data_IF_882179440084
#
_entry.id   IF_882179440084
#
_cell.length_a   1.000
_cell.length_b   1.000
_cell.length_c   1.000
_cell.angle_alpha   90.00
_cell.angle_beta   90.00
_cell.angle_gamma   90.00
#
_symmetry.space_group_name_H-M   'P 1'
#
loop_
_entity.id
_entity.type
_entity.pdbx_description
1 polymer ?
#
# COMPACT_ATOMS: atom_id res chain seq x y z
N UNK A 1 73.69 -7.58 -69.55
CA UNK A 1 73.14 -9.46 -69.12
C UNK A 1 71.85 -9.17 -68.37
N UNK A 2 70.98 -9.97 -69.01
CA UNK A 2 69.65 -10.39 -68.42
C UNK A 2 69.34 -11.24 -67.37
N UNK A 3 68.94 -11.45 -66.46
CA UNK A 3 68.54 -12.68 -65.49
C UNK A 3 67.87 -13.80 -65.92
N UNK A 4 68.50 -14.74 -66.30
CA UNK A 4 67.97 -16.24 -66.69
C UNK A 4 66.80 -16.44 -65.76
N UNK A 5 65.38 -16.30 -66.48
CA UNK A 5 64.45 -17.20 -66.25
C UNK A 5 64.25 -18.34 -65.59
N UNK A 6 64.01 -19.29 -65.03
CA UNK A 6 64.43 -20.37 -64.45
C UNK A 6 62.68 -21.29 -64.78
N UNK A 7 63.10 -22.21 -65.54
CA UNK A 7 61.79 -22.52 -65.70
C UNK A 7 61.18 -23.56 -65.12
N UNK A 8 60.02 -23.13 -64.70
CA UNK A 8 59.31 -23.54 -63.05
C UNK A 8 59.82 -25.41 -63.47
N UNK A 9 59.64 -26.02 -62.45
CA UNK A 9 59.19 -27.26 -61.55
C UNK A 9 58.04 -26.66 -60.88
N UNK A 10 57.21 -27.37 -60.33
CA UNK A 10 56.16 -27.67 -59.38
C UNK A 10 56.33 -27.49 -58.17
N UNK A 11 57.27 -26.30 -57.56
CA UNK A 11 56.95 -25.55 -56.28
C UNK A 11 55.96 -25.98 -55.52
N UNK A 12 56.19 -26.77 -54.34
CA UNK A 12 55.37 -26.36 -52.92
C UNK A 12 54.78 -25.11 -52.85
N UNK A 13 53.11 -25.05 -52.97
CA UNK A 13 52.60 -24.11 -52.72
C UNK A 13 51.77 -24.05 -51.84
N UNK A 14 51.76 -24.34 -50.43
CA UNK A 14 50.32 -24.57 -49.48
C UNK A 14 49.33 -23.76 -49.52
N UNK A 15 49.88 -22.57 -50.04
CA UNK A 15 48.20 -21.60 -50.22
C UNK A 15 47.67 -22.17 -50.96
N UNK A 16 48.40 -22.29 -51.98
CA UNK A 16 47.54 -22.45 -52.93
C UNK A 16 46.69 -24.07 -52.81
N UNK A 17 47.50 -25.08 -52.66
CA UNK A 17 46.73 -26.66 -51.65
C UNK A 17 45.50 -26.77 -50.86
N UNK A 18 45.88 -25.46 -49.66
CA UNK A 18 45.21 -25.57 -48.89
C UNK A 18 43.65 -24.53 -49.22
N UNK A 19 43.86 -23.76 -50.41
CA UNK A 19 42.83 -22.87 -50.77
C UNK A 19 42.64 -21.70 -50.05
N UNK A 20 44.38 -20.99 -49.15
CA UNK A 20 43.93 -20.04 -48.29
C UNK A 20 44.56 -18.87 -49.09
N UNK A 21 43.71 -17.81 -48.94
CA UNK A 21 44.35 -16.38 -49.85
C UNK A 21 45.48 -16.06 -48.93
N UNK A 22 46.78 -15.72 -49.30
CA UNK A 22 48.04 -15.31 -49.41
C UNK A 22 47.72 -13.94 -48.19
N UNK A 23 47.19 -13.57 -49.06
CA UNK A 23 46.84 -11.47 -48.72
C UNK A 23 45.22 -11.34 -47.57
N UNK A 24 44.70 -12.20 -47.50
CA UNK A 24 43.42 -11.20 -46.99
C UNK A 24 43.09 -13.05 -46.31
N UNK A 25 43.79 -13.66 -44.69
CA UNK A 25 43.78 -14.60 -43.98
C UNK A 25 42.38 -14.13 -43.15
N UNK A 26 40.98 -14.29 -43.63
CA UNK A 26 39.71 -14.40 -43.28
C UNK A 26 39.63 -16.03 -42.64
N UNK A 27 38.34 -16.17 -42.15
CA UNK A 27 38.48 -17.74 -41.80
C UNK A 27 37.65 -18.40 -42.61
N UNK A 28 38.33 -19.77 -42.23
CA UNK A 28 38.54 -20.74 -43.39
C UNK A 28 37.86 -21.85 -43.17
N UNK A 29 36.28 -21.37 -41.87
CA UNK A 29 35.43 -22.35 -41.94
C UNK A 29 34.29 -21.72 -42.58
N UNK A 30 33.28 -22.75 -42.79
CA UNK A 30 32.48 -22.86 -43.58
C UNK A 30 31.15 -22.12 -42.58
N UNK A 31 30.42 -21.06 -43.13
CA UNK A 31 29.05 -20.26 -42.04
C UNK A 31 27.90 -21.85 -42.51
N UNK A 32 27.28 -22.14 -41.88
CA UNK A 32 26.09 -23.31 -42.09
C UNK A 32 24.91 -22.15 -42.32
N UNK A 33 25.06 -21.33 -41.77
CA UNK A 33 23.43 -20.47 -41.66
C UNK A 33 23.27 -19.37 -42.81
N UNK A 34 24.63 -19.29 -43.03
CA UNK A 34 24.58 -18.31 -44.48
C UNK A 34 24.84 -18.92 -46.06
N UNK A 35 25.26 -20.01 -45.80
CA UNK A 35 24.94 -20.82 -47.10
C UNK A 35 26.68 -20.90 -47.45
N UNK A 36 27.65 -20.03 -47.46
CA UNK A 36 29.15 -19.73 -47.69
C UNK A 36 30.19 -19.68 -46.90
N UNK A 37 31.12 -19.67 -47.34
CA UNK A 37 32.81 -19.44 -46.61
C UNK A 37 32.47 -18.39 -45.55
N UNK A 38 33.10 -18.47 -44.38
CA UNK A 38 33.14 -17.05 -43.55
C UNK A 38 33.98 -16.02 -43.53
N UNK A 39 33.52 -15.17 -43.98
CA UNK A 39 34.69 -13.81 -44.12
C UNK A 39 34.95 -13.25 -43.08
N UNK A 40 34.51 -13.73 -41.77
CA UNK A 40 34.96 -13.02 -40.56
C UNK A 40 36.28 -12.94 -40.96
N UNK A 41 37.10 -11.52 -40.11
CA UNK A 41 38.15 -11.50 -40.09
C UNK A 41 38.83 -12.24 -39.04
N UNK A 42 40.48 -12.87 -39.19
CA UNK A 42 41.04 -13.70 -38.03
C UNK A 42 41.51 -12.09 -37.24
N UNK A 43 41.26 -12.68 -36.06
CA UNK A 43 42.61 -11.42 -35.12
C UNK A 43 43.91 -11.74 -35.41
N UNK A 44 44.21 -9.80 -35.32
CA UNK A 44 45.79 -10.36 -35.59
C UNK A 44 46.72 -11.15 -35.11
N UNK A 45 46.72 -10.95 -34.04
CA UNK A 45 47.90 -12.10 -33.54
C UNK A 45 47.74 -13.69 -34.13
N UNK A 46 46.50 -13.75 -34.16
CA UNK A 46 46.01 -15.32 -34.98
C UNK A 46 46.64 -15.26 -36.28
N UNK A 47 46.11 -13.88 -37.12
CA UNK A 47 46.53 -14.26 -38.35
C UNK A 47 48.69 -14.18 -38.31
N UNK A 48 49.18 -13.69 -37.58
CA UNK A 48 50.71 -13.47 -37.30
C UNK A 48 50.70 -15.40 -36.99
N UNK A 49 50.46 -15.73 -36.14
CA UNK A 49 50.48 -17.27 -35.49
C UNK A 49 50.81 -17.98 -37.10
N UNK A 50 48.85 -17.77 -37.86
CA UNK A 50 49.25 -18.71 -39.23
C UNK A 50 50.02 -18.41 -39.94
N UNK A 51 50.55 -17.42 -40.15
CA UNK A 51 51.26 -16.45 -41.06
C UNK A 51 53.19 -17.82 -41.15
N UNK A 52 52.89 -17.48 -39.64
CA UNK A 52 54.46 -17.93 -38.80
C UNK A 52 53.99 -19.38 -39.16
N UNK A 53 52.86 -20.36 -39.16
CA UNK A 53 52.88 -21.71 -39.56
C UNK A 53 53.13 -22.28 -40.62
N UNK A 54 52.62 -20.93 -41.86
CA UNK A 54 52.47 -21.20 -42.83
C UNK A 54 53.81 -21.21 -43.70
N UNK A 55 54.56 -20.19 -42.75
CA UNK A 55 56.10 -20.03 -43.27
C UNK A 55 57.04 -20.88 -43.25
N UNK A 56 56.34 -22.04 -42.14
CA UNK A 56 56.97 -23.44 -41.53
C UNK A 56 56.58 -24.13 -42.30
N UNK A 57 55.50 -24.28 -42.88
CA UNK A 57 55.14 -25.58 -43.91
C UNK A 57 55.07 -25.19 -45.35
N UNK A 58 55.37 -23.80 -46.13
CA UNK A 58 56.66 -23.71 -47.06
C UNK A 58 57.68 -24.26 -47.29
N UNK A 59 58.23 -24.37 -46.12
CA UNK A 59 59.81 -24.62 -46.10
C UNK A 59 59.95 -26.39 -45.61
N UNK A 60 58.91 -27.33 -45.32
CA UNK A 60 58.86 -28.60 -45.59
C UNK A 60 58.76 -29.56 -46.69
N UNK A 61 59.14 -30.13 -47.04
CA UNK A 61 58.76 -31.05 -47.89
C UNK A 61 57.37 -31.96 -47.47
N UNK A 62 56.22 -31.86 -48.89
CA UNK A 62 55.13 -32.60 -48.24
C UNK A 62 54.81 -33.36 -47.21
N UNK A 63 55.77 -34.63 -47.41
CA UNK A 63 55.50 -35.94 -46.83
C UNK A 63 55.94 -35.83 -45.22
N UNK A 64 56.55 -34.99 -44.90
CA UNK A 64 56.73 -34.51 -43.69
C UNK A 64 55.44 -33.72 -42.56
N UNK A 65 54.46 -33.01 -42.91
CA UNK A 65 53.36 -31.93 -42.47
C UNK A 65 52.04 -33.04 -42.29
N UNK A 66 52.41 -33.02 -40.68
CA UNK A 66 51.44 -33.99 -40.13
C UNK A 66 50.01 -33.21 -39.68
N UNK A 67 49.18 -34.17 -39.44
CA UNK A 67 47.84 -33.72 -39.11
C UNK A 67 47.56 -32.85 -38.37
N UNK A 68 48.97 -32.60 -37.32
CA UNK A 68 48.81 -32.02 -36.03
C UNK A 68 49.20 -30.72 -36.56
N UNK A 69 50.21 -30.52 -37.60
CA UNK A 69 50.75 -29.03 -38.14
C UNK A 69 49.17 -28.79 -39.02
N UNK A 70 48.48 -29.00 -39.48
CA UNK A 70 47.22 -28.94 -39.86
C UNK A 70 46.44 -27.84 -39.12
N UNK A 71 46.26 -29.23 -38.05
CA UNK A 71 45.38 -28.98 -36.64
C UNK A 71 45.74 -27.31 -35.88
N UNK A 72 46.89 -27.24 -36.12
CA UNK A 72 47.64 -25.74 -35.34
C UNK A 72 46.72 -24.49 -35.95
N UNK A 73 47.34 -25.29 -37.33
CA UNK A 73 47.06 -24.14 -38.50
C UNK A 73 45.51 -23.81 -38.78
N UNK A 74 44.68 -24.61 -38.71
CA UNK A 74 43.49 -24.52 -38.59
C UNK A 74 42.63 -24.12 -37.45
N UNK A 75 43.23 -24.30 -36.09
CA UNK A 75 42.68 -23.35 -34.88
C UNK A 75 43.31 -21.79 -35.24
N UNK A 76 43.83 -21.95 -35.82
CA UNK A 76 44.69 -20.48 -36.16
C UNK A 76 44.37 -19.66 -37.51
N UNK A 77 43.50 -20.32 -37.93
CA UNK A 77 42.76 -19.75 -39.22
C UNK A 77 41.04 -19.71 -38.92
N UNK A 78 40.62 -20.32 -37.89
CA UNK A 78 39.17 -20.70 -37.64
C UNK A 78 39.15 -19.04 -36.71
N UNK A 79 37.52 -18.53 -36.94
CA UNK A 79 37.76 -16.93 -36.09
C UNK A 79 36.69 -17.46 -34.65
N UNK A 80 37.21 -16.74 -33.82
CA UNK A 80 36.91 -17.01 -32.06
C UNK A 80 35.15 -16.82 -32.51
N UNK A 81 34.37 -16.02 -32.49
CA UNK A 81 33.31 -15.64 -32.45
C UNK A 81 32.04 -16.62 -32.75
N UNK A 82 32.76 -17.35 -33.97
CA UNK A 82 31.66 -18.32 -34.36
C UNK A 82 32.56 -20.14 -34.44
N UNK A 83 33.55 -20.48 -34.94
CA UNK A 83 34.06 -21.61 -35.00
C UNK A 83 35.15 -22.47 -33.73
N UNK A 84 36.13 -21.40 -33.74
CA UNK A 84 36.97 -22.00 -32.46
C UNK A 84 36.48 -22.26 -31.20
N UNK A 85 35.18 -21.28 -30.69
CA UNK A 85 34.42 -22.09 -29.12
C UNK A 85 33.93 -23.16 -29.15
N UNK A 86 33.02 -23.13 -30.55
CA UNK A 86 31.74 -24.10 -30.65
C UNK A 86 31.51 -25.07 -31.21
N UNK A 87 32.48 -25.32 -31.94
CA UNK A 87 32.84 -26.15 -32.95
C UNK A 87 34.04 -27.55 -32.67
N UNK A 88 34.71 -28.26 -32.21
CA UNK A 88 35.59 -29.13 -32.59
C UNK A 88 35.02 -29.60 -33.74
N UNK A 89 34.63 -30.04 -33.74
CA UNK A 89 34.04 -30.84 -35.57
C UNK A 89 34.29 -29.65 -36.31
N UNK A 90 34.14 -28.86 -36.60
CA UNK A 90 34.31 -27.75 -37.77
C UNK A 90 35.73 -27.72 -38.13
N UNK A 91 36.85 -27.53 -36.73
CA UNK A 91 38.12 -27.53 -37.04
C UNK A 91 38.29 -29.22 -37.82
N UNK A 92 38.08 -30.04 -37.05
CA UNK A 92 38.01 -31.16 -37.77
C UNK A 92 38.13 -32.02 -38.96
N UNK A 93 37.07 -31.57 -39.27
CA UNK A 93 36.24 -31.66 -40.54
C UNK A 93 37.61 -30.26 -41.88
N UNK A 94 38.17 -29.40 -41.21
CA UNK A 94 38.69 -28.61 -41.45
C UNK A 94 40.24 -29.15 -42.12
N UNK A 95 40.70 -29.34 -41.19
CA UNK A 95 42.16 -30.62 -41.16
C UNK A 95 41.42 -31.76 -41.88
N UNK A 96 40.67 -32.42 -41.89
CA UNK A 96 40.33 -33.68 -42.78
C UNK A 96 40.49 -33.36 -44.44
N UNK A 97 39.85 -32.16 -44.67
CA UNK A 97 39.78 -31.61 -46.04
C UNK A 97 41.02 -30.91 -46.38
N UNK A 98 42.04 -30.64 -45.58
CA UNK A 98 43.70 -29.91 -46.11
C UNK A 98 44.50 -31.54 -46.45
N UNK A 99 44.32 -32.37 -44.92
CA UNK A 99 44.85 -33.94 -45.09
C UNK A 99 44.86 -34.49 -46.57
N UNK A 100 43.10 -34.56 -46.61
CA UNK A 100 42.74 -34.86 -48.07
C UNK A 100 43.66 -33.99 -49.57
N UNK A 101 43.60 -32.55 -49.30
CA UNK A 101 44.47 -31.81 -50.66
C UNK A 101 45.76 -32.48 -50.48
N UNK A 102 46.43 -32.71 -49.72
CA UNK A 102 47.70 -32.62 -49.13
C UNK A 102 47.98 -34.31 -50.06
N UNK A 103 47.34 -35.32 -49.70
CA UNK A 103 47.36 -36.38 -50.41
C UNK A 103 46.91 -36.51 -51.42
N UNK A 104 46.18 -36.02 -52.38
CA UNK A 104 45.99 -35.26 -53.65
C UNK A 104 47.21 -35.04 -54.43
N UNK A 105 47.65 -33.94 -53.41
CA UNK A 105 49.38 -33.53 -54.33
C UNK A 105 50.07 -34.05 -54.50
N UNK A 106 50.31 -34.87 -53.30
CA UNK A 106 51.37 -36.24 -53.21
C UNK A 106 51.15 -37.30 -54.20
N UNK A 107 49.68 -37.95 -54.61
CA UNK A 107 49.42 -38.42 -55.58
C UNK A 107 49.38 -37.81 -57.25
N UNK A 108 49.73 -36.85 -57.32
CA UNK A 108 49.65 -35.90 -58.45
C UNK A 108 51.26 -36.61 -59.24
N UNK A 109 50.84 -36.87 -60.17
CA UNK A 109 52.10 -37.72 -61.25
C UNK A 109 52.98 -36.52 -61.58
N UNK A 110 54.06 -36.73 -60.97
CA UNK A 110 55.52 -36.01 -61.54
C UNK A 110 55.68 -36.17 -63.16
N UNK A 111 55.44 -35.10 -63.29
CA UNK A 111 55.84 -34.78 -65.02
C UNK A 111 56.94 -35.16 -65.61
N UNK A 112 57.75 -36.56 -65.22
CA UNK A 112 59.20 -36.59 -65.67
C UNK A 112 59.65 -36.65 -67.12
N UNK A 113 59.57 -35.92 -67.33
CA UNK A 113 60.14 -35.66 -69.50
C UNK A 113 61.54 -36.46 -69.80
N UNK A 114 61.69 -37.35 -69.53
CA UNK A 114 63.21 -37.77 -70.47
C UNK A 114 63.16 -38.94 -71.65
N UNK A 115 64.49 -39.15 -72.41
CA UNK A 115 64.18 -39.68 -73.44
C UNK A 115 64.93 -40.88 -73.49
N UNK A 116 64.83 -41.83 -74.10
CA UNK A 116 65.36 -42.82 -74.66
C UNK A 116 64.99 -44.41 -74.96
N UNK A 117 64.27 -44.51 -76.46
CA UNK A 117 64.93 -46.14 -77.26
C UNK A 117 64.23 -46.74 -76.65
N UNK A 118 63.44 -47.85 -77.79
CA UNK A 118 63.46 -49.16 -78.47
C UNK A 118 65.31 -49.61 -79.04
N UNK A 119 65.38 -50.67 -79.09
CA UNK A 119 64.35 -51.91 -79.72
C UNK A 119 64.35 -53.09 -78.62
N UNK A 120 63.97 -53.98 -78.81
CA UNK A 120 63.82 -55.02 -80.36
C UNK A 120 64.56 -56.21 -80.30
N UNK A 121 64.13 -57.00 -81.09
CA UNK A 121 64.23 -58.01 -81.37
C UNK A 121 65.82 -58.82 -80.31
N UNK A 122 66.00 -60.42 -80.89
CA UNK A 122 65.27 -61.92 -81.40
C UNK A 122 66.37 -62.53 -81.17
N UNK A 123 66.56 -64.12 -82.26
CA UNK A 123 67.24 -65.05 -82.70
C UNK A 123 68.14 -66.16 -82.00
N UNK A 124 67.90 -67.08 -81.75
CA UNK A 124 68.98 -68.34 -82.42
C UNK A 124 69.66 -68.73 -80.68
N UNK A 125 69.91 -69.94 -80.70
CA UNK A 125 70.10 -71.00 -81.34
C UNK A 125 71.53 -71.82 -81.71
N UNK A 126 72.27 -72.71 -81.68
CA UNK A 126 72.97 -73.80 -81.97
C UNK A 126 74.53 -73.32 -81.91
N UNK A 127 75.29 -74.14 -82.18
CA UNK A 127 75.49 -75.28 -82.62
C UNK A 127 76.74 -75.80 -81.97
N UNK A 128 76.86 -77.29 -81.38
CA UNK A 128 77.87 -78.58 -81.51
C UNK A 128 79.08 -78.77 -81.99
N UNK A 129 78.93 -79.87 -82.58
CA UNK A 129 80.39 -80.22 -82.53
C UNK A 129 81.69 -80.55 -81.60
N UNK A 130 82.69 -81.78 -81.51
CA UNK A 130 82.31 -83.00 -82.69
C UNK A 130 82.78 -84.44 -82.35
N UNK A 131 83.06 -85.62 -82.65
CA UNK A 131 83.29 -86.85 -82.61
C UNK A 131 84.64 -86.80 -82.30
N UNK A 132 84.80 -88.00 -82.23
CA UNK A 132 85.54 -89.32 -82.81
C UNK A 132 85.27 -90.53 -82.51
N UNK A 133 84.83 -91.31 -82.61
CA UNK A 133 85.24 -92.81 -83.69
C UNK A 133 86.10 -93.66 -83.01
N UNK A 134 86.06 -95.17 -83.75
CA UNK A 134 85.21 -95.56 -84.79
C UNK A 134 85.03 -97.34 -84.37
N UNK A 135 84.45 -97.78 -85.21
CA UNK A 135 84.04 -98.94 -85.36
C UNK A 135 84.49 -99.89 -85.71
N UNK A 136 85.15 -100.95 -85.63
CA UNK A 136 85.43 -102.61 -86.20
C UNK A 136 86.81 -102.50 -86.72
N UNK A 137 87.97 -103.41 -86.66
CA UNK A 137 88.66 -104.36 -87.30
C UNK A 137 89.07 -105.48 -87.00
N UNK A 138 87.86 -106.19 -87.23
CA UNK A 138 88.48 -107.67 -88.02
C UNK A 138 89.68 -108.44 -86.92
N UNK A 139 88.52 -109.33 -86.68
CA UNK A 139 88.74 -111.13 -87.19
C UNK A 139 90.35 -112.07 -87.35
N UNK A 140 91.29 -112.88 -86.28
CA UNK A 140 92.00 -113.44 -86.95
C UNK A 140 91.97 -114.45 -85.97
N UNK A 141 90.98 -115.65 -85.89
CA UNK A 141 91.41 -117.08 -85.68
C UNK A 141 92.35 -117.06 -84.21
N UNK A 142 91.59 -118.18 -83.39
CA UNK A 142 91.08 -119.56 -83.54
C UNK A 142 91.98 -120.62 -84.03
N UNK A 143 92.11 -122.00 -83.53
CA UNK A 143 92.92 -123.24 -83.69
C UNK A 143 94.54 -123.09 -82.35
N UNK A 144 94.75 -124.22 -81.22
CA UNK A 144 93.62 -125.26 -80.83
C UNK A 144 94.78 -125.58 -79.59
N UNK A 145 93.93 -126.28 -78.82
CA UNK A 145 94.31 -127.76 -78.45
C UNK A 145 95.53 -128.22 -78.25
N UNK A 146 96.77 -128.71 -77.07
CA UNK A 146 96.03 -129.67 -76.73
C UNK A 146 97.51 -129.33 -75.18
N UNK A 147 97.37 -130.13 -73.99
CA UNK A 147 96.37 -131.04 -73.48
C UNK A 147 97.01 -131.41 -71.79
N UNK A 148 96.41 -131.53 -70.56
CA UNK A 148 96.57 -131.98 -69.35
C UNK A 148 97.71 -130.78 -68.63
N UNK A 149 97.76 -129.63 -68.19
CA UNK A 149 98.89 -129.26 -67.40
C UNK A 149 97.76 -127.98 -66.69
N UNK A 150 97.72 -127.19 -67.60
CA UNK A 150 96.94 -126.14 -67.30
C UNK A 150 95.54 -126.04 -66.36
N UNK A 151 94.60 -127.07 -66.34
CA UNK A 151 93.28 -127.32 -65.78
C UNK A 151 93.21 -127.31 -64.18
N UNK A 152 94.36 -127.56 -63.52
CA UNK A 152 93.69 -127.33 -62.09
C UNK A 152 93.85 -125.97 -61.89
N UNK A 153 94.85 -125.27 -62.15
CA UNK A 153 95.52 -124.09 -62.11
C UNK A 153 93.84 -122.74 -62.67
N UNK A 154 93.38 -123.26 -63.52
CA UNK A 154 91.98 -123.01 -63.72
C UNK A 154 91.00 -123.30 -62.65
N UNK A 155 91.05 -124.22 -62.62
CA UNK A 155 89.95 -124.82 -61.56
C UNK A 155 90.24 -124.40 -60.43
N UNK A 156 91.21 -124.04 -59.39
CA UNK A 156 92.27 -123.47 -58.28
C UNK A 156 91.19 -121.59 -58.63
N UNK A 157 91.74 -121.44 -60.18
CA UNK A 157 91.11 -119.79 -59.72
C UNK A 157 89.64 -119.77 -60.46
N UNK A 158 88.78 -120.65 -60.62
CA UNK A 158 87.61 -120.85 -60.58
C UNK A 158 87.05 -120.80 -59.32
N UNK A 159 87.58 -121.45 -58.41
CA UNK A 159 86.72 -122.17 -56.67
C UNK A 159 86.84 -120.85 -56.19
N UNK A 160 88.52 -120.43 -56.56
CA UNK A 160 88.32 -119.00 -55.65
C UNK A 160 87.51 -117.54 -56.14
N UNK A 161 87.23 -117.78 -57.56
CA UNK A 161 86.22 -116.50 -57.82
C UNK A 161 84.75 -117.32 -57.50
N UNK A 162 84.69 -118.79 -56.98
CA UNK A 162 83.20 -119.08 -56.35
C UNK A 162 83.46 -118.55 -55.11
N UNK A 163 84.28 -118.69 -54.28
CA UNK A 163 84.62 -118.62 -53.18
C UNK A 163 84.56 -116.77 -52.99
N UNK A 164 84.96 -116.22 -53.43
CA UNK A 164 84.55 -114.72 -53.94
C UNK A 164 83.43 -113.96 -54.23
N UNK A 165 83.02 -114.95 -54.84
CA UNK A 165 81.11 -114.64 -54.87
C UNK A 165 80.53 -115.32 -53.91
N UNK A 166 80.73 -116.25 -52.97
CA UNK A 166 79.99 -116.27 -51.81
C UNK A 166 80.26 -115.95 -50.83
N UNK A 167 81.67 -115.17 -50.76
CA UNK A 167 81.67 -113.66 -49.65
C UNK A 167 81.12 -112.66 -50.19
N UNK A 168 80.53 -112.26 -51.16
CA UNK A 168 79.82 -111.46 -51.79
C UNK A 168 78.28 -111.44 -51.49
N UNK A 169 77.81 -112.65 -52.03
CA UNK A 169 76.54 -112.82 -51.99
C UNK A 169 76.27 -112.54 -50.14
N UNK A 170 77.05 -113.34 -48.84
CA UNK A 170 77.12 -113.21 -47.68
C UNK A 170 77.10 -111.42 -47.35
N UNK A 171 77.85 -110.80 -48.01
CA UNK A 171 78.19 -109.27 -47.93
C UNK A 171 76.96 -108.51 -48.90
N UNK A 172 76.16 -109.25 -49.55
CA UNK A 172 74.92 -108.65 -50.34
C UNK A 172 74.05 -109.31 -48.90
N UNK A 173 74.09 -109.93 -48.58
CA UNK A 173 72.83 -110.63 -47.56
C UNK A 173 72.68 -109.99 -46.17
N UNK A 174 74.15 -109.57 -45.94
CA UNK A 174 74.35 -108.45 -44.64
C UNK A 174 73.66 -107.05 -45.06
N UNK A 175 73.91 -106.27 -46.17
CA UNK A 175 73.63 -105.59 -46.60
C UNK A 175 72.01 -105.61 -46.71
N UNK A 176 71.77 -106.29 -47.12
CA UNK A 176 69.96 -106.54 -47.34
C UNK A 176 69.77 -106.52 -45.96
N UNK A 177 69.94 -107.01 -44.83
CA UNK A 177 69.26 -107.27 -43.65
C UNK A 177 69.38 -106.25 -43.17
N UNK A 178 70.44 -105.16 -43.22
CA UNK A 178 70.76 -104.01 -42.85
C UNK A 178 70.05 -102.60 -43.65
N UNK A 179 69.66 -102.83 -44.49
CA UNK A 179 68.47 -102.18 -45.56
C UNK A 179 67.39 -102.12 -44.55
N UNK A 180 66.93 -103.87 -44.46
CA UNK A 180 65.26 -104.36 -43.91
C UNK A 180 65.45 -103.99 -42.41
N UNK A 181 66.37 -103.39 -41.69
CA UNK A 181 66.68 -102.79 -40.44
C UNK A 181 66.28 -101.31 -40.32
N UNK A 182 66.65 -100.55 -41.32
CA UNK A 182 66.82 -99.35 -41.32
C UNK A 182 65.58 -99.09 -42.10
N UNK A 183 64.93 -99.49 -43.18
CA UNK A 183 63.83 -99.29 -43.62
C UNK A 183 62.60 -100.30 -42.35
N UNK A 184 62.92 -100.88 -41.24
CA UNK A 184 61.86 -100.70 -40.30
C UNK A 184 62.14 -100.16 -39.15
N UNK A 185 63.43 -99.68 -38.64
CA UNK A 185 63.50 -98.22 -37.85
C UNK A 185 63.03 -96.98 -38.79
N UNK A 186 62.99 -96.39 -40.04
CA UNK A 186 62.35 -95.70 -40.73
C UNK A 186 60.86 -95.86 -40.56
N UNK A 187 60.22 -96.63 -40.87
CA UNK A 187 58.71 -97.43 -41.05
C UNK A 187 58.49 -96.40 -39.25
N UNK A 188 58.98 -97.15 -38.70
CA UNK A 188 58.76 -97.04 -37.04
C UNK A 188 58.56 -95.31 -36.74
N UNK A 189 59.90 -94.46 -37.22
CA UNK A 189 59.69 -93.12 -37.20
C UNK A 189 58.99 -92.40 -37.72
N UNK A 190 58.31 -93.08 -38.93
CA UNK A 190 56.89 -92.89 -39.99
C UNK A 190 55.87 -92.61 -38.90
N UNK A 191 55.47 -94.17 -38.34
CA UNK A 191 54.43 -94.28 -37.47
C UNK A 191 54.78 -93.05 -36.77
N UNK A 192 55.65 -93.03 -35.95
CA UNK A 192 55.77 -92.15 -34.30
C UNK A 192 54.92 -90.81 -35.07
N UNK A 193 56.08 -90.09 -36.31
CA UNK A 193 55.84 -88.62 -36.96
C UNK A 193 53.96 -88.62 -37.18
N UNK A 194 53.97 -89.53 -38.14
CA UNK A 194 52.50 -89.56 -37.98
C UNK A 194 51.38 -89.66 -36.44
N UNK A 195 51.56 -89.96 -35.65
CA UNK A 195 50.79 -90.25 -34.85
C UNK A 195 50.96 -89.10 -33.35
N UNK A 196 51.83 -88.46 -33.62
CA UNK A 196 52.28 -87.34 -33.44
C UNK A 196 51.77 -86.08 -34.12
N UNK A 197 51.44 -86.17 -35.20
CA UNK A 197 50.98 -85.50 -36.19
C UNK A 197 49.74 -85.25 -35.55
N UNK A 198 48.75 -86.40 -35.64
CA UNK A 198 47.79 -86.53 -35.59
C UNK A 198 47.30 -86.05 -34.20
N UNK A 199 47.51 -86.48 -33.02
CA UNK A 199 47.78 -85.85 -31.92
C UNK A 199 47.82 -84.35 -32.22
N UNK A 200 48.37 -83.79 -32.50
CA UNK A 200 48.84 -82.49 -32.60
C UNK A 200 47.61 -81.85 -33.44
N UNK A 201 46.72 -82.30 -34.43
CA UNK A 201 45.60 -81.78 -35.02
C UNK A 201 44.40 -82.22 -34.36
N UNK A 202 43.97 -82.76 -32.94
CA UNK A 202 43.27 -82.83 -32.18
C UNK A 202 43.54 -82.33 -31.63
N UNK A 203 44.70 -82.00 -30.84
CA UNK A 203 44.92 -80.64 -29.89
C UNK A 203 44.61 -79.62 -30.41
N UNK A 204 44.90 -79.12 -31.62
CA UNK A 204 44.48 -78.24 -32.23
C UNK A 204 42.66 -78.05 -32.43
N UNK A 205 42.56 -78.87 -33.06
CA UNK A 205 40.76 -78.84 -32.96
C UNK A 205 40.30 -78.70 -31.70
N UNK A 206 40.65 -79.15 -30.57
CA UNK A 206 40.16 -79.01 -29.11
C UNK A 206 40.93 -77.66 -28.76
N UNK A 207 41.34 -77.22 -28.54
CA UNK A 207 41.97 -75.41 -28.48
C UNK A 207 41.17 -74.92 -29.18
N UNK A 208 40.43 -75.40 -30.99
CA UNK A 208 39.69 -74.22 -31.30
C UNK A 208 38.52 -74.67 -30.67
N UNK A 209 37.73 -75.65 -30.68
CA UNK A 209 36.71 -75.90 -30.13
C UNK A 209 36.85 -75.12 -28.31
N UNK A 210 37.63 -75.00 -28.17
CA UNK A 210 37.55 -74.43 -27.06
C UNK A 210 37.38 -72.76 -26.98
N UNK A 211 38.79 -72.15 -28.00
CA UNK A 211 38.11 -70.81 -28.24
C UNK A 211 36.86 -69.91 -28.31
N UNK A 212 36.20 -71.05 -29.81
CA UNK A 212 34.91 -71.18 -30.08
C UNK A 212 34.14 -71.17 -28.73
N UNK A 213 34.20 -71.76 -27.69
CA UNK A 213 33.38 -72.23 -26.53
C UNK A 213 33.08 -70.83 -25.79
N UNK A 214 34.14 -70.34 -25.60
CA UNK A 214 34.65 -69.03 -25.23
C UNK A 214 34.05 -67.84 -25.66
N UNK A 215 34.62 -67.85 -27.05
CA UNK A 215 34.00 -66.54 -27.68
C UNK A 215 32.21 -66.52 -27.81
N UNK A 216 32.03 -67.33 -27.97
CA UNK A 216 30.39 -67.92 -27.45
C UNK A 216 29.82 -66.93 -26.19
N UNK A 217 30.95 -67.81 -25.19
CA UNK A 217 30.17 -67.48 -23.72
C UNK A 217 30.44 -65.90 -23.90
N UNK A 218 31.31 -65.12 -24.02
CA UNK A 218 31.54 -63.63 -24.32
C UNK A 218 30.49 -63.19 -24.98
N UNK A 219 30.42 -63.29 -26.20
CA UNK A 219 28.98 -63.04 -26.71
C UNK A 219 27.41 -63.19 -26.21
N UNK A 220 26.98 -64.10 -25.62
CA UNK A 220 26.38 -64.23 -24.54
C UNK A 220 26.14 -63.34 -23.45
N UNK A 221 27.42 -62.89 -22.71
CA UNK A 221 27.50 -62.24 -21.56
C UNK A 221 27.09 -60.69 -22.54
N UNK A 222 27.84 -60.33 -23.24
CA UNK A 222 27.78 -58.89 -23.94
C UNK A 222 26.27 -58.85 -24.88
N UNK A 223 25.56 -60.35 -25.24
CA UNK A 223 24.18 -60.06 -25.60
C UNK A 223 22.99 -59.55 -24.29
N UNK A 224 23.17 -60.44 -23.38
CA UNK A 224 23.19 -60.43 -21.84
C UNK A 224 22.65 -58.81 -21.52
N UNK A 225 24.04 -58.31 -21.54
CA UNK A 225 24.05 -56.97 -20.95
C UNK A 225 23.34 -55.55 -22.00
N UNK A 226 23.63 -55.71 -23.69
CA UNK A 226 22.85 -55.25 -24.10
C UNK A 226 20.96 -55.04 -23.70
N UNK A 227 20.83 -56.27 -23.64
CA UNK A 227 19.28 -56.64 -22.96
C UNK A 227 18.87 -56.05 -22.03
N UNK A 228 19.77 -55.51 -20.74
CA UNK A 228 19.75 -55.25 -19.85
C UNK A 228 19.45 -53.92 -19.83
N UNK A 229 20.84 -53.24 -21.01
CA UNK A 229 20.12 -51.92 -20.87
C UNK A 229 19.54 -51.58 -22.02
N UNK A 230 18.78 -52.49 -22.51
CA UNK A 230 17.58 -51.74 -23.48
C UNK A 230 16.73 -51.86 -22.51
N UNK A 231 16.24 -52.85 -21.58
CA UNK A 231 15.21 -53.02 -20.51
C UNK A 231 15.33 -51.66 -19.69
N UNK A 232 16.70 -50.91 -19.04
CA UNK A 232 17.23 -49.97 -18.76
C UNK A 232 16.41 -48.76 -18.95
N UNK A 233 16.61 -48.62 -20.26
CA UNK A 233 16.24 -47.11 -21.75
C UNK A 233 15.09 -47.52 -21.61
N UNK A 234 14.53 -48.77 -21.57
CA UNK A 234 12.75 -48.42 -21.51
C UNK A 234 12.09 -48.18 -20.25
N UNK A 235 12.74 -48.79 -18.90
CA UNK A 235 12.39 -47.82 -17.70
C UNK A 235 12.52 -46.72 -17.79
N UNK A 236 13.47 -46.06 -17.99
CA UNK A 236 13.86 -44.48 -18.05
C UNK A 236 13.53 -43.96 -19.32
N UNK A 237 12.58 -44.65 -20.31
CA UNK A 237 11.56 -43.84 -21.04
C UNK A 237 10.42 -43.55 -20.17
N UNK A 238 9.91 -44.63 -19.94
CA UNK A 238 8.16 -44.61 -19.01
C UNK A 238 8.34 -43.44 -18.08
N UNK A 239 9.56 -43.58 -17.27
CA UNK A 239 9.59 -42.55 -16.20
C UNK A 239 9.67 -41.01 -16.56
N UNK A 240 10.02 -40.79 -17.92
CA UNK A 240 10.57 -39.63 -18.12
C UNK A 240 8.87 -38.82 -19.06
N UNK A 241 7.90 -40.15 -19.74
CA UNK A 241 6.54 -39.51 -19.55
C UNK A 241 5.97 -39.44 -18.79
N UNK A 242 5.75 -39.83 -17.45
CA UNK A 242 5.51 -39.79 -16.31
C UNK A 242 5.80 -38.37 -15.88
N UNK A 243 6.93 -37.46 -15.99
CA UNK A 243 7.30 -36.35 -15.77
C UNK A 243 6.83 -35.21 -16.46
N UNK A 244 6.97 -35.76 -17.73
CA UNK A 244 6.23 -34.55 -18.53
C UNK A 244 4.89 -34.52 -18.56
N UNK A 245 4.06 -35.89 -17.82
CA UNK A 245 2.52 -35.14 -17.45
C UNK A 245 2.53 -34.56 -16.21
N UNK A 246 3.45 -34.53 -15.10
CA UNK A 246 3.82 -33.88 -14.05
C UNK A 246 3.93 -32.36 -14.10
N UNK A 247 5.10 -31.93 -15.10
CA UNK A 247 5.38 -30.68 -15.85
C UNK A 247 3.81 -30.27 -16.34
N UNK A 248 3.53 -31.03 -17.47
CA UNK A 248 2.16 -30.24 -17.74
C UNK A 248 0.90 -29.91 -17.34
N UNK A 249 0.91 -30.98 -16.06
CA UNK A 249 -0.25 -31.02 -14.44
C UNK A 249 0.20 -29.52 -14.25
N UNK A 250 1.55 -29.71 -13.61
CA UNK A 250 2.07 -28.07 -12.85
C UNK A 250 1.90 -26.83 -13.57
N UNK A 251 2.48 -27.21 -14.85
CA UNK A 251 2.15 -25.51 -15.72
C UNK A 251 0.63 -25.24 -15.28
N UNK A 252 -0.34 -26.38 -16.18
CA UNK A 252 -1.41 -26.19 -15.90
C UNK A 252 -1.97 -25.38 -14.77
N UNK A 253 -2.01 -25.47 -13.64
CA UNK A 253 -2.15 -25.28 -12.12
C UNK A 253 -1.45 -24.16 -11.89
N UNK A 254 -0.32 -23.56 -12.39
CA UNK A 254 0.59 -22.36 -12.59
C UNK A 254 -0.53 -21.44 -13.00
N UNK A 255 -0.59 -21.72 -14.27
CA UNK A 255 -1.32 -20.63 -15.13
C UNK A 255 -2.70 -20.05 -14.39
N UNK A 256 -3.40 -21.72 -13.54
CA UNK A 256 -4.67 -21.26 -13.04
C UNK A 256 -4.49 -20.37 -11.82
N UNK A 257 -3.25 -20.38 -10.70
CA UNK A 257 -2.90 -19.81 -9.85
C UNK A 257 -2.77 -17.98 -10.25
N UNK A 258 -2.15 -18.00 -11.50
CA UNK A 258 -1.43 -16.55 -12.04
C UNK A 258 -3.00 -16.09 -12.14
N UNK A 259 -3.86 -16.64 -13.13
CA UNK A 259 -5.02 -15.96 -13.15
C UNK A 259 -5.70 -15.57 -12.02
N UNK A 260 -6.35 -16.65 -10.75
CA UNK A 260 -6.68 -15.93 -9.44
C UNK A 260 -5.46 -15.00 -9.06
N UNK A 261 -4.75 -14.67 -9.16
CA UNK A 261 -3.98 -13.51 -9.01
C UNK A 261 -4.36 -12.41 -9.34
N UNK A 262 -4.39 -12.23 -10.73
CA UNK A 262 -4.94 -11.24 -11.56
C UNK A 262 -6.34 -10.57 -10.89
N UNK A 263 -7.32 -11.32 -10.47
CA UNK A 263 -8.61 -11.46 -10.21
C UNK A 263 -8.63 -10.77 -8.97
N UNK A 264 -7.95 -11.25 -8.07
CA UNK A 264 -7.60 -10.76 -6.41
C UNK A 264 -6.69 -9.17 -6.68
N UNK A 265 -5.93 -9.39 -7.48
CA UNK A 265 -5.50 -7.87 -7.38
C UNK A 265 -6.68 -7.24 -8.15
N UNK A 266 -6.84 -7.08 -9.03
CA UNK A 266 -8.33 -6.38 -9.48
C UNK A 266 -9.22 -6.45 -8.07
N UNK A 267 -9.80 -7.04 -7.84
CA UNK A 267 -11.25 -7.22 -6.72
C UNK A 267 -10.30 -6.23 -5.17
N UNK A 268 -8.98 -6.30 -5.48
CA UNK A 268 -8.23 -5.39 -4.31
C UNK A 268 -8.07 -4.07 -4.50
N UNK A 269 -7.77 -3.67 -5.89
CA UNK A 269 -7.97 -2.21 -6.64
C UNK A 269 -9.15 -1.65 -6.08
N UNK A 270 -10.28 -2.66 -6.78
CA UNK A 270 -11.95 -1.82 -6.31
C UNK A 270 -12.32 -1.61 -5.39
N UNK A 271 -11.79 -2.74 -4.17
CA UNK A 271 -11.85 -2.06 -2.78
C UNK A 271 -10.84 -0.66 -2.32
N UNK A 272 -9.65 -0.90 -3.19
CA UNK A 272 -8.85 0.41 -2.52
C UNK A 272 -9.49 2.23 -2.98
N UNK A 273 -10.28 1.53 -4.29
CA UNK A 273 -10.86 2.65 -5.08
C UNK A 273 -12.05 3.15 -4.32
N UNK A 274 -12.83 2.32 -3.33
CA UNK A 274 -14.01 2.17 -2.66
C UNK A 274 -13.70 3.04 -1.90
N UNK A 275 -12.56 2.64 -0.87
CA UNK A 275 -12.47 3.29 0.18
C UNK A 275 -11.57 4.84 0.23
N UNK A 276 -11.04 5.48 -1.37
CA UNK A 276 -10.94 6.13 -0.95
C UNK A 276 -11.94 7.36 -1.70
N UNK A 277 -13.36 6.59 -2.14
CA UNK A 277 -14.23 6.86 -2.15
C UNK A 277 -14.85 7.44 -0.80
N UNK A 278 -15.24 6.81 -0.22
CA UNK A 278 -15.65 6.78 1.10
C UNK A 278 -14.79 8.08 2.16
N UNK A 279 -13.40 7.94 2.39
CA UNK A 279 -12.88 8.60 2.49
C UNK A 279 -13.00 10.45 2.21
N UNK A 280 -13.00 10.63 0.97
CA UNK A 280 -13.56 11.80 0.41
C UNK A 280 -15.08 12.10 0.92
N UNK A 281 -16.32 11.40 1.14
CA UNK A 281 -17.46 11.74 1.18
C UNK A 281 -17.47 11.57 2.92
N UNK A 282 -16.11 11.10 3.57
CA UNK A 282 -16.44 11.41 4.90
C UNK A 282 -16.08 12.58 5.30
N UNK A 283 -14.89 13.46 4.74
CA UNK A 283 -14.19 14.25 4.53
C UNK A 283 -15.28 16.15 4.49
N UNK A 284 -16.30 15.51 3.25
CA UNK A 284 -17.43 16.58 3.07
C UNK A 284 -18.20 16.48 3.82
N UNK A 285 -18.82 15.55 4.44
CA UNK A 285 -19.81 15.48 6.20
C UNK A 285 -18.97 15.92 7.12
N UNK A 286 -17.62 15.86 7.49
CA UNK A 286 -16.85 16.01 8.46
C UNK A 286 -17.19 17.85 8.49
N UNK A 287 -16.72 18.57 6.91
CA UNK A 287 -16.92 19.61 6.98
C UNK A 287 -18.47 20.55 7.27
N UNK A 288 -19.38 19.70 6.85
CA UNK A 288 -20.94 19.96 7.13
C UNK A 288 -20.92 20.06 8.28
N UNK A 289 -20.95 19.07 9.17
CA UNK A 289 -20.67 19.29 10.71
C UNK A 289 -20.19 20.43 11.02
N UNK A 290 -19.23 20.47 11.27
CA UNK A 290 -18.49 21.96 11.45
C UNK A 290 -19.06 22.89 10.74
N UNK A 291 -19.77 23.16 10.04
CA UNK A 291 -20.26 24.21 9.36
C UNK A 291 -21.62 24.59 10.32
N UNK A 292 -22.44 23.24 10.25
CA UNK A 292 -23.53 23.41 11.16
C UNK A 292 -23.58 23.71 12.64
N UNK A 293 -22.30 23.16 13.68
CA UNK A 293 -21.97 23.52 14.73
C UNK A 293 -21.43 24.93 14.56
N UNK A 294 -21.23 25.57 13.62
CA UNK A 294 -20.63 27.25 13.51
C UNK A 294 -21.93 27.61 13.70
N UNK A 295 -23.29 27.58 12.85
CA UNK A 295 -24.35 28.16 12.87
C UNK A 295 -25.67 27.74 13.91
N UNK A 296 -24.91 26.70 14.36
CA UNK A 296 -25.82 26.48 16.25
C UNK A 296 -25.07 27.50 17.07
N UNK A 297 -24.19 27.73 17.42
CA UNK A 297 -23.47 28.54 18.41
C UNK A 297 -23.70 30.06 17.57
N UNK A 298 -23.54 30.50 16.54
CA UNK A 298 -24.29 31.65 16.23
C UNK A 298 -25.65 32.33 16.73
N UNK A 299 -26.41 30.88 16.54
CA UNK A 299 -27.30 31.19 17.22
C UNK A 299 -28.25 31.06 18.57
N UNK A 300 -26.93 30.56 19.45
CA UNK A 300 -27.32 30.18 20.67
C UNK A 300 -27.22 31.75 21.51
N UNK A 301 -25.20 32.51 20.97
CA UNK A 301 -25.30 33.57 21.12
C UNK A 301 -26.40 34.45 20.74
N UNK A 302 -27.11 34.55 19.46
CA UNK A 302 -28.47 35.56 19.26
C UNK A 302 -29.57 34.91 19.64
N UNK A 303 -29.56 33.66 20.77
CA UNK A 303 -31.20 33.54 22.01
C UNK A 303 -30.84 34.39 22.96
N UNK A 304 -29.08 33.80 23.51
CA UNK A 304 -28.80 34.87 24.65
C UNK A 304 -28.96 36.49 24.72
N UNK A 305 -28.56 36.93 23.96
CA UNK A 305 -28.92 38.33 23.22
C UNK A 305 -30.14 38.77 23.39
N UNK A 306 -31.26 37.75 23.25
CA UNK A 306 -32.22 38.38 23.42
C UNK A 306 -32.81 38.05 24.54
N UNK A 307 -32.55 37.25 25.50
CA UNK A 307 -33.06 36.66 26.64
C UNK A 307 -32.78 37.90 27.46
N UNK A 308 -31.21 38.38 27.44
CA UNK A 308 -31.18 39.65 28.23
C UNK A 308 -32.26 40.94 27.85
N UNK A 309 -32.17 41.07 26.61
CA UNK A 309 -33.07 42.18 26.02
C UNK A 309 -34.70 41.89 26.87
N UNK A 310 -34.93 40.62 26.80
CA UNK A 310 -36.34 40.22 27.48
C UNK A 310 -36.10 40.88 29.05
N UNK A 311 -35.22 40.60 29.86
CA UNK A 311 -35.17 40.71 30.96
C UNK A 311 -34.88 41.97 31.20
N UNK A 312 -33.95 42.69 30.66
CA UNK A 312 -33.80 44.45 30.60
C UNK A 312 -35.47 44.72 30.17
N UNK A 313 -36.13 44.51 29.43
CA UNK A 313 -37.54 45.52 28.86
C UNK A 313 -38.77 44.38 29.91
N UNK A 314 -38.83 43.38 31.19
CA UNK A 314 -39.24 43.14 32.48
C UNK A 314 -38.90 43.96 33.49
N UNK A 315 -37.46 44.34 33.34
CA UNK A 315 -37.19 45.16 34.47
C UNK A 315 -37.12 46.41 34.20
N UNK A 316 -37.73 46.74 33.10
CA UNK A 316 -38.10 48.18 32.46
C UNK A 316 -39.78 48.16 33.03
N UNK A 317 -40.49 47.59 32.65
CA UNK A 317 -41.97 46.89 33.10
C UNK A 317 -42.20 47.24 34.42
N UNK A 318 -41.65 46.48 35.09
CA UNK A 318 -41.88 46.03 36.44
C UNK A 318 -41.74 47.96 37.42
N UNK A 319 -40.36 48.78 36.66
CA UNK A 319 -40.10 50.05 37.56
C UNK A 319 -41.05 50.75 37.02
N UNK A 320 -42.28 50.45 35.65
CA UNK A 320 -43.25 51.44 35.24
C UNK A 320 -44.39 51.38 36.16
N UNK A 321 -45.06 49.90 36.08
CA UNK A 321 -45.93 49.50 37.87
C UNK A 321 -45.32 50.05 38.82
N UNK A 322 -44.73 50.08 39.23
CA UNK A 322 -44.37 51.02 40.26
C UNK A 322 -44.41 51.99 40.60
N UNK A 323 -43.95 52.86 39.13
CA UNK A 323 -44.33 54.44 39.27
C UNK A 323 -45.42 54.29 38.93
N UNK A 324 -46.78 54.04 38.02
CA UNK A 324 -47.95 53.94 38.21
C UNK A 324 -49.02 53.65 39.49
N UNK A 325 -48.56 53.01 40.23
CA UNK A 325 -48.85 52.33 41.46
C UNK A 325 -48.67 53.52 42.30
N UNK A 326 -47.25 54.18 42.26
CA UNK A 326 -47.19 55.58 43.48
C UNK A 326 -47.89 56.49 43.25
N UNK A 327 -48.09 56.68 41.09
CA UNK A 327 -48.73 57.80 40.95
C UNK A 327 -50.43 57.85 41.31
N UNK A 328 -50.65 56.61 41.32
CA UNK A 328 -52.38 56.10 42.08
C UNK A 328 -52.25 56.28 43.14
N UNK A 329 -51.27 56.15 44.35
CA UNK A 329 -51.51 56.48 46.09
C UNK A 329 -51.38 57.54 45.87
N UNK A 330 -50.85 58.57 44.96
CA UNK A 330 -50.58 60.00 45.16
C UNK A 330 -51.89 60.49 44.81
N UNK A 331 -52.65 59.99 43.91
CA UNK A 331 -54.02 60.51 43.64
C UNK A 331 -55.06 60.24 44.25
N UNK A 332 -55.24 59.39 45.22
CA UNK A 332 -55.63 58.94 46.08
C UNK A 332 -56.01 59.71 47.21
N UNK A 333 -54.26 60.10 47.35
CA UNK A 333 -54.50 61.13 49.03
C UNK A 333 -54.76 62.51 48.57
N UNK A 334 -54.27 62.49 47.06
CA UNK A 334 -55.01 64.35 46.98
C UNK A 334 -56.54 64.11 46.68
N UNK A 335 -57.06 62.90 46.32
CA UNK A 335 -58.63 62.93 46.40
C UNK A 335 -59.36 63.19 47.48
N UNK A 336 -58.76 62.34 48.62
CA UNK A 336 -58.81 62.32 49.72
C UNK A 336 -58.75 63.49 50.84
N UNK A 337 -57.42 64.22 49.99
CA UNK A 337 -57.39 65.85 50.71
C UNK A 337 -58.50 67.03 50.00
N UNK A 338 -58.90 67.04 49.05
CA UNK A 338 -59.86 67.38 48.17
C UNK A 338 -61.44 67.23 48.76
N UNK A 339 -61.05 65.96 49.36
CA UNK A 339 -62.99 65.47 49.98
C UNK A 339 -63.01 66.25 51.32
N UNK A 340 -61.44 66.37 51.39
CA UNK A 340 -61.75 66.94 53.50
C UNK A 340 -61.35 68.32 53.32
N UNK A 341 -61.11 68.86 52.26
CA UNK A 341 -61.32 70.62 51.92
C UNK A 341 -62.25 71.11 51.30
N UNK A 342 -62.85 70.25 50.30
CA UNK A 342 -64.76 70.71 50.40
C UNK A 342 -65.65 70.83 51.67
N UNK A 343 -65.28 69.34 52.05
CA UNK A 343 -66.12 69.04 54.03
C UNK A 343 -66.09 70.17 54.68
N UNK A 344 -64.73 70.86 55.03
CA UNK A 344 -64.30 72.00 55.69
C UNK A 344 -65.00 73.02 54.92
N UNK A 345 -64.72 73.42 53.72
CA UNK A 345 -65.84 74.35 53.16
C UNK A 345 -67.22 74.38 53.16
N UNK A 346 -67.72 73.30 52.96
CA UNK A 346 -69.59 73.07 53.41
C UNK A 346 -69.65 73.44 55.00
N UNK A 347 -68.76 73.02 56.36
CA UNK A 347 -68.95 73.28 57.58
C UNK A 347 -68.64 74.50 57.68
N UNK A 348 -67.29 75.44 57.05
CA UNK A 348 -67.62 77.05 56.63
C UNK A 348 -69.11 77.82 56.82
N UNK A 349 -69.36 77.42 55.22
CA UNK A 349 -70.77 77.76 55.01
C UNK A 349 -71.37 77.49 55.71
N UNK A 350 -71.67 76.37 56.67
CA UNK A 350 -72.75 76.64 57.75
C UNK A 350 -72.62 77.22 58.79
N UNK A 351 -71.37 77.40 59.74
CA UNK A 351 -70.67 78.47 60.35
C UNK A 351 -71.22 79.56 59.89
N UNK A 352 -70.96 80.44 58.75
CA UNK A 352 -71.31 81.52 58.16
C UNK A 352 -72.90 81.63 57.93
N UNK A 353 -73.32 80.74 57.80
CA UNK A 353 -74.82 81.04 57.48
C UNK A 353 -75.76 81.23 58.71
N UNK A 354 -74.98 80.09 59.79
CA UNK A 354 -75.22 80.65 61.22
C UNK A 354 -75.24 81.78 62.06
N UNK A 355 -74.39 82.15 61.54
CA UNK A 355 -73.66 83.82 62.11
C UNK A 355 -74.82 84.73 61.50
N UNK A 356 -74.85 84.56 60.12
CA UNK A 356 -75.87 85.44 59.31
C UNK A 356 -77.28 85.28 60.19
N UNK A 357 -77.96 84.52 60.21
CA UNK A 357 -78.94 84.34 61.01
C UNK A 357 -79.06 84.43 62.73
N UNK A 358 -78.13 84.61 63.35
CA UNK A 358 -77.43 85.19 64.80
C UNK A 358 -77.36 86.63 64.43
N UNK A 359 -77.17 86.88 63.71
CA UNK A 359 -77.29 88.87 63.31
C UNK A 359 -78.41 89.16 62.90
N UNK A 360 -78.76 88.36 62.47
CA UNK A 360 -80.24 88.87 62.10
C UNK A 360 -81.70 89.10 63.04
N UNK A 361 -81.19 88.01 63.63
CA UNK A 361 -82.06 87.46 65.31
C UNK A 361 -81.28 88.56 66.60
N UNK A 362 -80.20 88.72 66.30
CA UNK A 362 -79.25 90.46 67.32
C UNK A 362 -79.87 91.85 66.85
N UNK A 363 -79.93 91.85 65.31
CA UNK A 363 -81.17 93.22 64.63
C UNK A 363 -81.89 92.99 64.99
N UNK A 364 -82.79 92.09 65.03
CA UNK A 364 -84.26 91.76 64.80
C UNK A 364 -84.45 92.64 66.75
N UNK A 365 -83.84 91.57 67.89
CA UNK A 365 -83.73 92.28 69.31
C UNK A 365 -83.30 93.84 69.16
N UNK A 366 -82.70 93.76 68.78
CA UNK A 366 -81.90 95.45 68.66
C UNK A 366 -83.29 96.39 68.38
N UNK A 367 -83.98 95.97 67.26
CA UNK A 367 -85.17 96.16 67.09
C UNK A 367 -86.37 96.79 67.46
N UNK A 368 -86.49 95.43 68.14
CA UNK A 368 -87.44 95.05 69.45
C UNK A 368 -87.00 96.29 70.81
N UNK A 369 -85.88 96.23 71.32
CA UNK A 369 -85.26 96.88 71.95
C UNK A 369 -85.50 98.81 71.60
N UNK A 370 -85.35 98.85 70.52
CA UNK A 370 -85.11 100.36 69.82
C UNK A 370 -86.64 100.72 70.03
N UNK A 371 -87.62 99.87 69.55
CA UNK A 371 -89.13 100.32 69.16
C UNK A 371 -89.73 99.77 71.16
N UNK A 372 -88.90 99.46 71.60
CA UNK A 372 -89.49 99.39 73.15
C UNK A 372 -88.92 100.63 74.11
N UNK A 373 -87.74 101.32 73.47
CA UNK A 373 -87.24 102.00 74.05
C UNK A 373 -88.22 103.40 73.50
N UNK A 374 -88.18 103.34 72.42
CA UNK A 374 -89.30 104.66 71.63
C UNK A 374 -90.13 104.39 72.38
N UNK A 375 -90.78 103.71 72.86
CA UNK A 375 -92.45 102.95 73.31
C UNK A 375 -92.18 103.72 74.68
N UNK A 376 -90.93 103.21 75.67
CA UNK A 376 -90.97 103.87 76.87
C UNK A 376 -90.40 105.68 76.94
N UNK A 377 -90.03 106.15 76.03
CA UNK A 377 -89.54 107.25 75.84
C UNK A 377 -91.16 107.84 75.69
N UNK A 378 -92.12 107.63 74.71
CA UNK A 378 -93.53 108.25 74.29
C UNK A 378 -94.31 107.87 75.83
N UNK A 379 -93.90 107.02 76.59
CA UNK A 379 -94.67 107.03 77.84
C UNK A 379 -94.35 107.93 79.13
N UNK A 380 -93.11 108.35 78.89
CA UNK A 380 -92.24 109.29 79.49
C UNK A 380 -92.69 110.67 79.00
N UNK A 381 -92.75 111.58 77.77
CA UNK A 381 -93.42 112.31 77.27
C UNK A 381 -94.78 112.67 77.83
N UNK A 382 -95.32 111.48 77.59
CA UNK A 382 -97.51 111.26 77.92
C UNK A 382 -97.10 111.35 79.54
N UNK A 383 -95.82 111.15 80.59
CA UNK A 383 -96.21 110.96 81.31
C UNK A 383 -95.62 112.53 82.08
N UNK A 384 -94.78 113.43 81.34
CA UNK A 384 -94.24 114.76 80.94
C UNK A 384 -95.50 115.69 80.88
N UNK A 385 -96.33 115.54 80.21
CA UNK A 385 -97.80 116.19 79.76
C UNK A 385 -99.20 116.16 81.28
N UNK A 386 -98.63 114.73 81.14
CA UNK A 386 -99.79 114.50 82.82
C UNK A 386 -99.05 115.00 83.89
N UNK A 387 -97.68 115.48 83.96
CA UNK A 387 -97.30 116.56 85.04
C UNK A 387 -97.45 117.67 84.46
N UNK A 388 -97.29 118.02 83.62
CA UNK A 388 -97.64 119.37 83.29
C UNK A 388 -98.91 120.03 83.07
N UNK A 389 -99.86 118.84 82.91
CA UNK A 389 -101.26 119.47 83.20
C UNK A 389 -101.66 119.41 84.87
N UNK A 390 -100.87 118.22 85.47
CA UNK A 390 -100.97 118.58 87.08
C UNK A 390 -100.38 119.68 87.47
N UNK A 391 -99.26 120.32 87.15
CA UNK A 391 -98.84 121.29 87.75
C UNK A 391 -99.54 122.67 87.16
N UNK A 392 -100.52 122.77 85.49
CA UNK A 392 -101.35 123.56 85.32
C UNK A 392 -102.60 123.20 86.38
N UNK A 393 -103.04 122.45 86.40
CA UNK A 393 -104.34 122.48 87.76
C UNK A 393 -104.08 122.85 89.14
N UNK A 394 -102.47 122.91 89.33
CA UNK A 394 -102.01 123.41 90.30
C UNK A 394 -101.74 125.11 90.40
N UNK A 395 -101.58 125.53 89.62
CA UNK A 395 -101.95 126.72 89.07
C UNK A 395 -102.66 127.42 89.59
N UNK A 396 -104.45 126.55 88.82
CA UNK A 396 -105.50 126.79 89.49
C UNK A 396 -106.34 126.95 90.73
N UNK A 397 -105.70 125.61 91.34
CA UNK A 397 -106.10 125.60 92.57
C UNK A 397 -105.06 126.59 93.90
N UNK A 398 -103.99 127.17 93.08
CA UNK A 398 -103.05 128.51 94.05
C UNK A 398 -104.04 129.72 93.60
N UNK A 399 -104.51 129.83 92.26
CA UNK A 399 -104.97 130.89 92.00
C UNK A 399 -106.61 131.23 92.60
N UNK A 400 -107.36 130.09 92.84
CA UNK A 400 -108.90 129.86 93.47
C UNK A 400 -108.14 130.12 95.02
N UNK A 401 -107.53 129.54 95.75
CA UNK A 401 -107.06 130.03 96.93
C UNK A 401 -106.86 131.65 97.10
N UNK A 402 -105.72 131.69 96.34
CA UNK A 402 -105.49 133.70 96.51
C UNK A 402 -106.55 134.49 96.61
N UNK A 403 -108.16 133.90 95.79
CA UNK A 403 -109.29 134.75 95.67
C UNK A 403 -110.05 134.54 97.04
N UNK A 404 -110.03 132.63 97.63
CA UNK A 404 -110.65 132.64 99.04
C UNK A 404 -109.73 133.10 99.60
N UNK A 405 -108.43 133.47 99.82
CA UNK A 405 -107.41 134.04 101.09
C UNK A 405 -107.76 135.72 101.02
N UNK A 406 -108.52 136.38 99.43
CA UNK A 406 -108.62 137.63 99.64
C UNK A 406 -110.38 137.94 100.13
N UNK A 407 -111.49 137.24 99.83
CA UNK A 407 -112.28 137.58 100.23
C UNK A 407 -112.48 137.37 101.70
N UNK A 408 -111.64 136.19 102.57
CA UNK A 408 -111.62 136.10 104.11
C UNK A 408 -111.62 137.63 104.40
N UNK A 409 -110.75 138.37 103.69
CA UNK A 409 -110.16 139.53 104.32
C UNK A 409 -110.78 140.84 104.65
N UNK A 410 -112.11 140.83 103.80
CA UNK A 410 -113.24 142.04 103.80
C UNK A 410 -114.19 141.62 104.66
N UNK A 411 -114.20 140.63 105.28
CA UNK A 411 -115.59 140.16 106.56
C UNK A 411 -114.99 140.22 107.70
N UNK A 412 -113.69 140.16 107.90
CA UNK A 412 -113.23 140.22 109.23
C UNK A 412 -112.93 141.40 109.88
N UNK A 413 -113.94 142.37 110.34
CA UNK A 413 -114.30 143.65 110.90
C UNK A 413 -115.50 143.80 111.58
N UNK A 414 -116.10 142.89 111.88
CA UNK A 414 -117.33 143.38 112.45
C UNK A 414 -117.56 141.41 113.65
N UNK A 415 -117.32 141.92 114.14
CA UNK A 415 -118.03 139.91 115.73
C UNK A 415 -116.99 139.38 115.85
N UNK A 416 -116.64 139.78 117.03
CA UNK A 416 -115.32 139.08 118.09
C UNK A 416 -115.51 137.78 119.10
N UNK A 417 -114.82 136.92 119.98
CA UNK A 417 -114.35 136.00 119.28
C UNK A 417 -114.61 135.00 120.75
N UNK A 418 -113.83 133.40 119.91
CA UNK A 418 -114.16 132.48 121.10
C UNK A 418 -113.09 131.51 120.84
N UNK A 419 -112.39 130.78 121.47
CA UNK A 419 -110.62 130.17 122.47
C UNK A 419 -110.60 128.65 121.98
N UNK A 420 -109.61 128.36 121.47
CA UNK A 420 -108.72 127.44 121.78
C UNK A 420 -109.44 125.94 122.06
N UNK A 421 -108.75 124.85 121.80
CA UNK A 421 -107.49 123.84 122.14
C UNK A 421 -106.86 122.84 121.16
N UNK A 422 -105.79 122.41 121.99
CA UNK A 422 -104.10 121.62 121.30
C UNK A 422 -104.77 120.53 120.64
N UNK A 423 -103.53 119.44 120.00
CA UNK A 423 -103.23 118.80 119.92
C UNK A 423 -101.88 118.34 119.35
N UNK A 424 -101.15 117.09 119.29
CA UNK A 424 -99.26 117.50 118.72
C UNK A 424 -98.82 115.71 118.67
N UNK A 425 -97.71 115.74 117.99
CA UNK A 425 -96.85 114.44 117.19
C UNK A 425 -97.65 113.26 116.34
N UNK A 426 -96.80 112.60 115.41
CA UNK A 426 -95.33 112.32 115.44
C UNK A 426 -95.63 110.70 115.34
N UNK A 427 -94.72 109.75 114.61
CA UNK A 427 -93.48 109.97 113.40
C UNK A 427 -92.33 109.15 113.13
N UNK A 428 -91.39 108.96 112.61
CA UNK A 428 -90.83 108.15 112.03
C UNK A 428 -91.40 106.93 111.00
N UNK A 429 -91.19 105.84 110.16
CA UNK A 429 -90.06 105.30 109.50
C UNK A 429 -89.98 104.43 108.54
N UNK A 430 -89.30 103.57 108.00
CA UNK A 430 -87.96 102.89 108.15
C UNK A 430 -87.52 102.50 106.53
N UNK A 431 -86.34 101.83 106.70
CA UNK A 431 -85.57 101.61 105.39
C UNK A 431 -85.49 99.91 105.34
N UNK A 432 -84.96 98.99 104.17
CA UNK A 432 -84.11 98.08 104.23
C UNK A 432 -84.10 97.94 103.22
N UNK A 433 -82.93 97.05 102.76
CA UNK A 433 -82.58 96.73 101.50
C UNK A 433 -81.13 95.75 101.58
N UNK A 434 -80.93 94.38 100.33
CA UNK A 434 -79.90 93.94 100.09
C UNK A 434 -80.27 92.28 100.66
N UNK A 435 -79.19 90.79 100.46
CA UNK A 435 -78.36 91.27 99.00
C UNK A 435 -78.47 89.63 98.44
N UNK A 436 -77.67 89.59 97.25
CA UNK A 436 -76.74 88.77 96.52
C UNK A 436 -77.37 87.21 96.88
N UNK A 437 -77.34 86.11 96.33
CA UNK A 437 -76.63 85.00 95.97
C UNK A 437 -76.20 84.56 94.76
N UNK A 438 -75.12 83.61 94.42
CA UNK A 438 -74.04 83.13 93.32
C UNK A 438 -74.40 81.68 93.97
N UNK A 439 -74.50 81.13 92.54
CA UNK A 439 -73.82 79.35 92.77
C UNK A 439 -72.88 79.38 91.32
N UNK A 440 -72.11 78.23 91.01
CA UNK A 440 -71.30 77.89 89.91
C UNK A 440 -71.52 76.59 88.91
N UNK A 441 -70.39 76.24 88.59
CA UNK A 441 -70.66 75.08 87.24
C UNK A 441 -71.61 74.30 86.96
N UNK A 442 -71.77 73.12 86.21
CA UNK A 442 -70.29 72.60 85.44
C UNK A 442 -70.61 71.91 84.22
N UNK A 443 -68.65 71.84 84.18
CA UNK A 443 -68.43 71.04 82.88
C UNK A 443 -68.29 69.94 82.67
N UNK A 444 -68.67 68.66 81.62
CA UNK A 444 -68.06 67.75 81.85
C UNK A 444 -68.82 67.01 80.55
N UNK A 445 -67.70 66.81 79.05
CA UNK A 445 -68.19 66.28 78.00
C UNK A 445 -67.21 65.26 77.89
N UNK A 446 -67.65 63.82 77.23
CA UNK A 446 -66.10 63.20 76.76
C UNK A 446 -67.08 62.15 75.52
N UNK A 447 -65.94 61.08 74.98
CA UNK A 447 -66.31 60.22 73.99
C UNK A 447 -66.36 61.05 72.47
N UNK A 448 -65.76 59.73 71.68
CA UNK A 448 -65.57 58.53 71.79
C UNK A 448 -63.93 58.24 71.25
N UNK A 449 -63.14 57.27 71.95
CA UNK A 449 -61.58 56.92 71.23
C UNK A 449 -61.85 55.81 70.39
N UNK A 450 -62.03 55.00 69.20
CA UNK A 450 -62.09 54.14 68.22
C UNK A 450 -60.88 53.98 68.67
N UNK A 451 -60.15 52.47 68.62
CA UNK A 451 -58.84 52.02 68.53
C UNK A 451 -58.66 51.27 67.47
N UNK A 452 -57.51 51.03 67.38
CA UNK A 452 -56.43 50.90 65.94
C UNK A 452 -56.18 48.88 65.94
N UNK A 453 -56.06 48.54 65.30
CA UNK A 453 -55.61 46.73 65.47
C UNK A 453 -56.63 46.43 64.61
N UNK A 454 -56.21 45.06 63.56
CA UNK A 454 -54.82 44.90 63.27
C UNK A 454 -55.01 44.18 61.59
N UNK A 455 -53.59 44.56 61.47
CA UNK A 455 -53.21 43.94 59.83
C UNK A 455 -52.23 43.15 59.76
N UNK A 456 -52.72 41.60 59.88
CA UNK A 456 -52.23 40.52 59.48
C UNK A 456 -51.99 40.08 58.28
N UNK A 457 -50.78 40.18 57.10
CA UNK A 457 -51.25 39.32 55.71
C UNK A 457 -49.81 38.54 55.72
N UNK A 458 -49.94 37.08 54.66
CA UNK A 458 -48.67 36.53 54.71
C UNK A 458 -47.66 37.12 53.74
N UNK A 459 -46.74 36.91 53.76
CA UNK A 459 -45.70 36.77 53.34
C UNK A 459 -45.03 35.59 52.69
N UNK A 460 -44.80 34.59 51.55
CA UNK A 460 -44.58 33.23 51.61
C UNK A 460 -43.04 33.45 51.07
N UNK A 461 -42.00 32.85 51.19
CA UNK A 461 -40.69 32.43 50.71
C UNK A 461 -41.08 31.70 49.31
N UNK A 462 -39.90 32.26 48.65
CA UNK A 462 -39.84 31.43 46.91
C UNK A 462 -38.46 30.48 47.04
N UNK A 463 -38.39 29.36 47.13
CA UNK A 463 -37.17 28.80 46.45
C UNK A 463 -37.68 27.77 45.73
N UNK A 464 -36.82 28.29 44.39
CA UNK A 464 -37.37 27.44 42.71
C UNK A 464 -36.74 28.43 41.89
#
# INVERSE_FOLDING_TARGET
MAPMSSTAANTWNPYKAFQINQDQLHCAGWAPSMGRECHNPVGQEWRAKAKTIMGYIVTMDPHYITAKDLDDLAFNLLCVRYHRHNNKGERDVLTAKWLKNLQLYLKAPRQSSFVAKKPTEELKNQLVDAQIDRVAKVRSLVVSQEVSAGLTLQLEDTQRRLANKESRCDELQALNDKLIREKKELDGVCELYLREKWSLADQLKIKEEQHQKETAADLRINVKHKVADRAEIGRLQELLKEREIDLEETTSANESLKDRLKEFTKTSNEKISRIAALKTECGEKENTIAELQTKLSNKDDTLTQKENTITELQTQLSNKDDALTRMRTDLQTKDSTLKRVEQNCRDQFAEIKGHREGNRKLKAKLFLQACTMSRKNRELEEAKADNEAMFEQHKILQRAKTEVDAELKTLEKVTTPLKLRNIKKGFAGVLSIHPMRLRTHRISGEGPTTSMNESTTVVATPEG
#
